data_IF_441506175822
#
_entry.id   IF_441506175822
#
_cell.length_a   1.000
_cell.length_b   1.000
_cell.length_c   1.000
_cell.angle_alpha   90.00
_cell.angle_beta   90.00
_cell.angle_gamma   90.00
#
_symmetry.space_group_name_H-M   'P 1'
#
loop_
_entity.id
_entity.type
_entity.pdbx_description
1 polymer ?
#
# COMPACT_ATOMS: atom_id res chain seq x y z
N UNK A 1 8.17 -5.40 -3.37
CA UNK A 1 7.54 -4.79 -4.88
C UNK A 1 8.01 -3.54 -4.93
N UNK A 2 8.47 -3.39 -6.07
CA UNK A 2 8.72 -2.05 -6.49
C UNK A 2 7.80 -0.95 -6.60
N UNK A 3 8.71 0.58 -7.07
CA UNK A 3 7.14 1.37 -7.01
C UNK A 3 6.60 1.40 -8.79
N UNK A 4 7.91 0.56 -10.13
CA UNK A 4 6.81 0.55 -11.05
C UNK A 4 6.07 -0.81 -10.85
N UNK A 5 5.97 -1.87 -10.11
CA UNK A 5 5.18 -2.72 -9.89
C UNK A 5 4.00 -2.10 -9.08
N UNK A 6 4.02 -1.18 -8.39
CA UNK A 6 2.71 -0.83 -7.43
C UNK A 6 2.20 0.21 -8.65
N UNK A 7 2.74 0.97 -9.65
CA UNK A 7 2.07 1.57 -10.57
C UNK A 7 1.12 0.49 -11.36
N UNK A 8 1.96 -0.05 -11.60
CA UNK A 8 1.27 -1.41 -13.04
C UNK A 8 0.09 -2.14 -11.94
N UNK A 9 -0.02 -2.76 -10.75
CA UNK A 9 -0.50 -2.75 -10.01
C UNK A 9 -2.08 -1.82 -10.17
N UNK A 10 -2.10 -0.77 -9.48
CA UNK A 10 -2.72 0.50 -9.42
C UNK A 10 -3.63 0.62 -10.34
N UNK A 11 -2.98 0.20 -11.72
CA UNK A 11 -3.39 0.86 -12.99
C UNK A 11 -4.29 -0.31 -13.67
N UNK A 12 -4.10 -1.78 -13.19
CA UNK A 12 -4.49 -2.98 -13.23
C UNK A 12 -6.26 -2.60 -12.90
N UNK A 13 -6.03 -2.21 -11.54
CA UNK A 13 -7.21 -2.12 -10.38
C UNK A 13 -8.65 -1.35 -11.39
N UNK A 14 -7.95 -0.41 -12.00
CA UNK A 14 -8.92 0.44 -12.83
C UNK A 14 -9.42 -0.12 -14.31
N UNK A 15 -8.96 -1.63 -14.14
CA UNK A 15 -9.46 -2.48 -15.75
C UNK A 15 -8.00 -1.68 -16.67
N UNK A 16 -7.25 -1.54 -16.51
CA UNK A 16 -6.08 -0.72 -17.34
C UNK A 16 -6.39 0.63 -17.70
N UNK A 17 -7.27 1.10 -17.09
CA UNK A 17 -7.52 2.22 -17.51
C UNK A 17 -6.14 3.85 -17.34
N UNK A 18 -6.38 4.31 -17.98
CA UNK A 18 -5.06 5.63 -17.86
C UNK A 18 -5.43 6.02 -16.14
N UNK A 19 -4.03 6.59 -15.18
CA UNK A 19 -4.63 7.04 -14.18
C UNK A 19 -4.89 8.12 -14.17
N UNK A 20 -5.94 9.00 -13.53
CA UNK A 20 -6.36 10.36 -13.47
C UNK A 20 -5.09 11.32 -14.18
N UNK A 21 -3.94 10.77 -13.18
CA UNK A 21 -2.90 11.97 -13.13
C UNK A 21 -1.53 11.31 -12.58
N UNK A 22 -0.03 11.34 -13.41
CA UNK A 22 0.53 10.33 -12.92
C UNK A 22 1.32 11.68 -11.76
N UNK A 23 1.81 12.17 -11.73
CA UNK A 23 1.86 13.04 -10.72
C UNK A 23 1.37 13.22 -9.12
N UNK A 24 -0.12 13.17 -9.31
CA UNK A 24 -1.31 12.55 -8.44
C UNK A 24 -1.19 11.17 -8.17
N UNK A 25 -0.54 10.31 -8.93
CA UNK A 25 0.22 8.86 -8.46
C UNK A 25 0.77 8.73 -7.07
N UNK A 26 2.51 9.61 -8.06
CA UNK A 26 3.39 9.65 -6.80
C UNK A 26 3.11 10.15 -5.18
N UNK A 27 2.25 11.64 -5.62
CA UNK A 27 1.69 12.16 -4.06
C UNK A 27 0.65 11.20 -3.56
N UNK A 28 -0.11 10.31 -4.02
CA UNK A 28 -0.77 9.40 -3.74
C UNK A 28 -0.20 8.08 -2.86
N UNK A 29 1.06 7.71 -3.91
CA UNK A 29 1.89 6.15 -3.26
C UNK A 29 2.42 6.69 -2.19
N UNK A 30 3.09 8.21 -2.22
CA UNK A 30 3.77 8.52 -0.80
C UNK A 30 3.02 8.90 0.35
N UNK A 31 1.97 8.91 0.20
CA UNK A 31 1.08 9.17 1.10
C UNK A 31 0.38 7.87 1.63
N UNK A 32 0.67 6.97 0.87
CA UNK A 32 -0.36 5.66 1.29
C UNK A 32 1.06 4.58 2.13
N UNK A 33 2.44 4.91 1.84
CA UNK A 33 3.50 4.51 2.09
C UNK A 33 3.82 5.27 3.77
N UNK A 34 3.74 6.23 3.89
CA UNK A 34 3.88 7.02 4.66
C UNK A 34 2.57 6.28 5.91
N UNK A 35 1.33 6.12 5.35
CA UNK A 35 0.55 5.49 6.78
C UNK A 35 0.57 3.77 6.54
N UNK A 36 0.93 3.41 5.96
CA UNK A 36 1.49 2.17 5.87
C UNK A 36 2.98 1.49 7.40
N UNK A 37 3.95 2.91 6.90
CA UNK A 37 4.86 2.43 7.77
C UNK A 37 4.61 3.24 9.64
N UNK A 38 3.17 3.45 9.74
CA UNK A 38 2.63 3.59 10.84
C UNK A 38 2.49 2.06 11.28
N UNK A 39 1.85 1.16 10.37
CA UNK A 39 1.19 -0.33 10.80
C UNK A 39 2.30 -0.91 11.57
N UNK A 40 3.16 -1.24 10.31
CA UNK A 40 5.02 -1.99 10.56
C UNK A 40 5.51 -0.89 9.83
N UNK A 41 6.77 -0.43 10.90
CA UNK A 41 7.56 0.35 10.98
C UNK A 41 8.53 -0.02 10.16
N UNK A 42 9.58 0.50 8.96
CA UNK A 42 11.04 -0.08 8.52
C UNK A 42 11.91 1.14 8.92
N UNK A 43 13.21 0.37 8.73
CA UNK A 43 14.57 0.80 9.23
C UNK A 43 15.13 1.26 8.50
N UNK A 44 16.08 2.51 8.85
CA UNK A 44 16.62 2.99 7.41
C UNK A 44 15.97 4.29 7.08
N UNK A 45 17.04 4.71 5.87
CA UNK A 45 16.17 5.91 4.87
C UNK A 45 15.32 5.66 4.26
N UNK A 46 14.55 6.90 4.88
CA UNK A 46 12.90 6.77 3.67
C UNK A 46 13.64 7.46 2.44
N UNK A 47 12.98 6.84 1.15
CA UNK A 47 13.28 8.03 -0.07
C UNK A 47 11.83 8.02 -0.79
N UNK A 48 11.65 8.89 -0.81
CA UNK A 48 9.54 9.18 -1.67
C UNK A 48 10.13 8.23 -2.91
N UNK A 49 9.02 7.54 -3.54
CA UNK A 49 8.94 7.36 -4.53
C UNK A 49 8.75 8.79 -5.53
N UNK A 50 9.42 8.20 -6.85
CA UNK A 50 9.67 9.36 -7.24
C UNK A 50 9.59 9.21 -8.58
N UNK A 51 10.17 9.43 -10.16
CA UNK A 51 10.30 8.61 -11.28
C UNK A 51 11.70 8.23 -11.07
N UNK A 52 12.24 8.29 -10.44
CA UNK A 52 13.91 8.33 -10.58
C UNK A 52 14.18 6.74 -9.12
N UNK A 53 13.18 6.58 -8.56
CA UNK A 53 13.21 5.60 -7.88
C UNK A 53 12.03 4.42 -8.03
N UNK A 54 11.29 4.82 -8.99
CA UNK A 54 10.36 3.43 -10.02
C UNK A 54 10.89 1.50 -9.54
N UNK A 55 12.35 1.37 -9.77
CA UNK A 55 12.87 0.58 -9.79
C UNK A 55 13.19 -0.25 -8.34
N UNK A 56 13.05 1.17 -7.44
CA UNK A 56 13.64 0.22 -5.85
C UNK A 56 12.48 -0.37 -5.01
N UNK A 57 13.08 -0.90 -4.15
CA UNK A 57 11.81 -1.41 -3.38
C UNK A 57 10.97 -0.52 -2.64
N UNK A 58 9.80 -0.80 -2.70
CA UNK A 58 8.89 0.01 -1.68
C UNK A 58 9.36 0.12 -0.61
N UNK A 59 9.74 1.98 0.63
CA UNK A 59 9.67 1.62 1.93
C UNK A 59 8.72 1.31 2.70
N UNK A 60 8.34 -0.41 2.75
CA UNK A 60 7.44 -0.77 3.26
C UNK A 60 7.44 -2.03 3.62
N UNK A 61 7.49 -2.57 4.75
CA UNK A 61 7.24 -4.21 4.58
C UNK A 61 6.77 -4.68 3.69
N UNK A 62 7.04 -5.84 3.65
CA UNK A 62 6.31 -6.54 2.39
C UNK A 62 5.33 -7.53 2.47
N UNK A 63 4.82 -7.62 3.23
CA UNK A 63 3.98 -8.01 4.05
C UNK A 63 2.47 -6.92 3.53
N UNK A 64 2.79 -5.51 3.81
CA UNK A 64 1.96 -4.56 3.53
C UNK A 64 1.87 -4.50 1.70
N UNK A 65 1.78 -5.31 1.25
CA UNK A 65 2.21 -4.70 -0.73
C UNK A 65 0.95 -5.19 -0.98
N UNK A 66 0.15 -5.79 -1.01
CA UNK A 66 -1.69 -5.74 -0.98
C UNK A 66 -2.51 -4.38 -0.09
N UNK A 67 -1.47 -4.08 0.53
CA UNK A 67 -2.86 -2.64 1.23
C UNK A 67 -1.85 -1.87 0.43
N UNK A 68 -0.94 -1.61 -0.08
CA UNK A 68 -0.35 -0.54 -0.57
C UNK A 68 -1.03 -0.20 -2.01
N UNK A 69 -1.52 -1.28 -2.68
CA UNK A 69 -1.66 -1.37 -3.88
C UNK A 69 -3.48 -0.99 -4.08
N UNK A 70 -3.71 -1.42 -3.18
CA UNK A 70 -5.41 -0.90 -2.49
C UNK A 70 -5.96 0.75 -1.64
N UNK A 71 -4.66 0.85 -1.01
CA UNK A 71 -4.79 2.21 -0.22
C UNK A 71 -4.31 3.47 -1.18
N UNK A 72 -3.25 3.33 -2.56
CA UNK A 72 -2.95 4.10 -3.34
C UNK A 72 -3.87 4.33 -4.35
N UNK A 73 -4.65 3.42 -4.79
CA UNK A 73 -5.85 3.03 -5.64
C UNK A 73 -6.90 4.29 -5.23
N UNK A 74 -7.39 4.00 -3.41
CA UNK A 74 -8.03 4.80 -3.26
C UNK A 74 -7.58 6.36 -3.37
N UNK A 75 -6.39 6.67 -2.96
CA UNK A 75 -5.89 8.13 -2.73
C UNK A 75 -6.11 8.55 -4.33
N UNK A 76 -5.84 7.77 -5.32
CA UNK A 76 -5.92 8.10 -7.17
C UNK A 76 -6.50 8.49 -7.16
N UNK A 77 -8.18 7.93 -7.12
CA UNK A 77 -9.30 7.84 -7.03
C UNK A 77 -10.14 8.76 -6.74
N UNK A 78 -10.09 9.08 -5.55
CA UNK A 78 -10.81 9.88 -4.18
C UNK A 78 -11.63 10.84 -4.91
N UNK A 79 -10.86 11.76 -5.92
CA UNK A 79 -11.41 13.12 -6.85
C UNK A 79 -12.27 13.08 -7.83
N UNK A 80 -11.96 12.10 -8.65
CA UNK A 80 -12.56 11.76 -9.37
C UNK A 80 -13.42 10.34 -10.12
N UNK A 81 -13.54 9.72 -9.01
CA UNK A 81 -14.24 8.23 -8.77
C UNK A 81 -14.70 8.22 -7.53
N UNK A 82 -15.54 9.04 -6.85
CA UNK A 82 -15.42 8.45 -4.89
C UNK A 82 -16.43 7.25 -4.57
N UNK A 83 -17.31 6.40 -5.87
CA UNK A 83 -18.02 5.17 -5.35
C UNK A 83 -16.37 4.13 -5.88
N UNK A 84 -16.06 4.35 -6.42
CA UNK A 84 -14.48 3.61 -6.54
C UNK A 84 -13.91 3.59 -5.84
N UNK A 85 -13.00 4.49 -5.46
CA UNK A 85 -12.19 4.89 -4.47
C UNK A 85 -12.81 4.52 -2.89
N UNK A 86 -14.24 4.33 -2.59
CA UNK A 86 -14.35 3.58 -1.29
C UNK A 86 -14.89 2.24 -1.40
N UNK A 87 -15.07 1.51 -2.57
CA UNK A 87 -14.58 0.00 -2.55
C UNK A 87 -13.21 -0.23 -2.35
N UNK A 88 -12.53 0.47 -2.89
CA UNK A 88 -10.64 0.28 -2.97
C UNK A 88 -10.30 0.62 -1.25
N UNK A 89 -11.20 1.39 -0.93
CA UNK A 89 -10.80 1.34 0.89
C UNK A 89 -11.78 0.47 2.03
N UNK A 90 -12.67 -0.15 1.18
CA UNK A 90 -13.07 -0.93 1.94
C UNK A 90 -12.05 -2.50 1.62
N UNK A 91 -12.15 -2.81 0.66
CA UNK A 91 -10.60 -3.51 0.78
C UNK A 91 -10.01 -3.40 1.25
N UNK A 92 -8.96 -2.75 1.65
CA UNK A 92 -7.72 -1.94 1.96
C UNK A 92 -7.99 -2.02 3.57
N UNK A 93 -9.25 -2.10 4.05
CA UNK A 93 -9.78 -2.11 5.64
C UNK A 93 -9.69 -3.61 5.91
N UNK A 94 -10.16 -4.38 4.99
CA UNK A 94 -10.27 -5.74 5.22
C UNK A 94 -8.79 -6.35 4.96
N UNK A 95 -8.33 -6.33 4.14
CA UNK A 95 -6.18 -6.32 4.20
C UNK A 95 -5.91 -5.92 5.06
N UNK A 96 -5.64 -5.29 5.60
CA UNK A 96 -5.08 -4.45 6.53
C UNK A 96 -5.76 -5.40 7.79
N UNK A 97 -6.74 -5.91 8.24
CA UNK A 97 -7.20 -6.28 9.21
C UNK A 97 -6.90 -7.40 9.34
N UNK A 98 -6.69 -8.05 7.82
CA UNK A 98 -6.10 -9.80 7.84
C UNK A 98 -4.79 -9.88 8.28
N UNK A 99 -3.62 -8.68 7.85
CA UNK A 99 -2.62 -8.89 8.03
C UNK A 99 -2.13 -8.43 9.44
N UNK A 100 -2.98 -7.80 9.96
CA UNK A 100 -2.71 -7.25 11.43
C UNK A 100 -3.01 -8.62 12.43
N UNK A 101 -4.26 -9.11 12.11
CA UNK A 101 -4.82 -10.58 12.52
C UNK A 101 -3.76 -11.42 12.43
N UNK A 102 -2.97 -11.81 11.51
CA UNK A 102 -2.23 -13.04 11.49
C UNK A 102 -0.87 -12.81 12.17
N UNK A 103 -0.27 -11.51 12.35
CA UNK A 103 0.52 -11.59 12.47
C UNK A 103 0.44 -11.29 14.64
N UNK A 104 -0.90 -10.80 15.03
CA UNK A 104 -1.33 -11.19 16.55
C UNK A 104 -1.28 -12.42 17.34
N UNK A 105 -1.61 -13.01 15.98
CA UNK A 105 -1.84 -14.70 16.38
C UNK A 105 -0.46 -15.59 16.44
N UNK A 106 1.00 -15.06 15.12
CA UNK A 106 1.78 -15.28 15.26
C UNK A 106 2.73 -15.29 16.57
N UNK A 107 2.66 -13.81 17.10
CA UNK A 107 3.12 -13.26 18.14
C UNK A 107 2.75 -14.07 19.28
N UNK A 108 1.56 -14.30 19.36
CA UNK A 108 0.65 -15.06 20.82
C UNK A 108 1.55 -16.18 20.29
N UNK A 109 1.14 -16.88 19.50
CA UNK A 109 2.42 -18.34 19.27
C UNK A 109 3.29 -18.38 19.90
N UNK A 110 4.33 -17.32 19.41
CA UNK A 110 5.87 -17.24 20.10
C UNK A 110 5.81 -16.97 21.28
N UNK A 111 4.90 -16.18 22.21
CA UNK A 111 5.15 -15.96 23.57
C UNK A 111 4.36 -17.49 24.01
N UNK A 112 3.50 -18.05 23.90
CA UNK A 112 3.01 -19.16 23.78
C UNK A 112 4.14 -20.74 24.25
N UNK A 113 4.92 -20.11 23.19
CA UNK A 113 6.17 -21.25 23.03
C UNK A 113 6.59 -21.36 24.12
N UNK A 114 7.32 -19.98 24.81
CA UNK A 114 8.46 -19.41 25.11
C UNK A 114 8.60 -19.99 26.61
N UNK A 115 7.58 -20.79 27.42
CA UNK A 115 7.29 -21.25 28.39
C UNK A 115 8.76 -21.82 29.26
#
# INVERSE_FOLDING_TARGET
MTGQELKEAVTALGFNSELPDEDGFFQAANLAMMRLRTLIPVEGEIVPLSYDTLGDQLPIDDQLSEAAVLLTAYYVWLEDDASKAAAYRSEYDYAVSQIMHRRKVEHTEITTNNW
#
